data_IF_419999798046
#
_entry.id   IF_419999798046
#
_cell.length_a   1.000
_cell.length_b   1.000
_cell.length_c   1.000
_cell.angle_alpha   90.00
_cell.angle_beta   90.00
_cell.angle_gamma   90.00
#
_symmetry.space_group_name_H-M   'P 1'
#
loop_
_entity.id
_entity.type
_entity.pdbx_description
1 polymer ?
#
# COMPACT_ATOMS: atom_id res chain seq x y z
N UNK A 1 -1.78 -32.78 0.40
CA UNK A 1 -2.38 -31.94 0.32
C UNK A 1 -2.96 -31.58 2.14
N UNK A 2 -2.53 -30.89 2.56
CA UNK A 2 -3.63 -30.52 3.14
C UNK A 2 -4.71 -29.89 3.68
N UNK A 3 -5.97 -30.93 3.98
CA UNK A 3 -6.99 -29.99 3.80
C UNK A 3 -7.60 -29.49 5.53
N UNK A 4 -7.30 -28.55 5.06
CA UNK A 4 -7.44 -27.50 6.18
C UNK A 4 -8.60 -27.77 6.89
N UNK A 5 -9.37 -27.33 5.83
CA UNK A 5 -11.37 -28.13 5.99
C UNK A 5 -11.33 -29.34 7.22
N UNK A 6 -10.85 -30.54 6.42
CA UNK A 6 -11.07 -31.03 7.49
C UNK A 6 -10.22 -31.58 8.62
N UNK A 7 -9.22 -31.34 9.11
CA UNK A 7 -7.87 -30.49 10.12
C UNK A 7 -9.05 -29.40 11.03
N UNK A 8 -9.84 -28.79 10.23
CA UNK A 8 -10.84 -27.60 11.67
C UNK A 8 -11.81 -28.84 12.04
N UNK A 9 -12.49 -29.75 11.01
CA UNK A 9 -13.41 -30.77 11.24
C UNK A 9 -13.28 -31.52 12.62
N UNK A 10 -11.95 -31.68 12.85
CA UNK A 10 -11.28 -32.63 13.89
C UNK A 10 -11.22 -31.43 15.28
N UNK A 11 -11.71 -30.32 15.52
CA UNK A 11 -11.38 -29.34 16.47
C UNK A 11 -12.38 -29.33 16.85
N UNK A 12 -12.86 -29.86 18.18
CA UNK A 12 -13.82 -29.64 18.77
C UNK A 12 -15.23 -28.57 18.46
N UNK A 13 -16.46 -28.39 18.09
CA UNK A 13 -17.02 -27.44 18.10
C UNK A 13 -17.00 -25.81 19.07
N UNK A 14 -16.15 -26.44 20.65
CA UNK A 14 -16.06 -25.49 21.43
C UNK A 14 -14.75 -24.99 21.90
N UNK A 15 -13.66 -25.51 20.86
CA UNK A 15 -12.47 -25.20 20.80
C UNK A 15 -12.40 -24.34 19.54
N UNK A 16 -13.00 -24.41 18.19
CA UNK A 16 -13.24 -23.95 17.40
C UNK A 16 -14.03 -22.46 17.68
N UNK A 17 -14.86 -22.42 18.25
CA UNK A 17 -16.15 -21.35 19.08
C UNK A 17 -15.03 -20.14 20.00
N UNK A 18 -13.71 -21.38 20.93
CA UNK A 18 -13.07 -20.42 21.05
C UNK A 18 -11.81 -19.66 21.03
N UNK A 19 -11.44 -20.51 19.53
CA UNK A 19 -10.45 -20.19 18.84
C UNK A 19 -10.76 -18.51 17.69
N UNK A 20 -12.10 -18.61 17.19
CA UNK A 20 -12.01 -17.31 16.34
C UNK A 20 -12.50 -16.17 16.88
N UNK A 21 -12.45 -16.00 17.96
CA UNK A 21 -12.28 -14.59 18.66
C UNK A 21 -11.27 -13.91 19.20
N UNK A 22 -10.29 -15.12 19.37
CA UNK A 22 -8.83 -14.79 19.72
C UNK A 22 -7.89 -14.57 18.46
N UNK A 23 -8.71 -15.43 17.28
CA UNK A 23 -7.46 -15.06 15.81
C UNK A 23 -8.11 -13.72 15.15
N UNK A 24 -9.56 -13.55 15.63
CA UNK A 24 -10.06 -12.13 15.01
C UNK A 24 -9.13 -11.14 15.67
N UNK A 25 -9.34 -10.91 17.29
CA UNK A 25 -8.50 -10.17 18.36
C UNK A 25 -7.08 -9.91 17.86
N UNK A 26 -5.93 -11.15 17.11
CA UNK A 26 -4.86 -11.08 17.31
C UNK A 26 -4.83 -10.72 15.29
N UNK A 27 -5.41 -10.70 14.94
CA UNK A 27 -5.31 -10.48 13.51
C UNK A 27 -5.73 -8.66 13.42
N UNK A 28 -6.76 -7.98 14.54
CA UNK A 28 -7.38 -6.78 14.66
C UNK A 28 -5.96 -6.18 15.31
N UNK A 29 -5.07 -7.12 16.24
CA UNK A 29 -4.22 -6.28 16.80
C UNK A 29 -2.81 -6.38 16.07
N UNK A 30 -2.48 -7.69 15.28
CA UNK A 30 -1.60 -7.42 14.05
C UNK A 30 -2.08 -6.13 12.87
N UNK A 31 -2.80 -6.11 12.85
CA UNK A 31 -3.17 -4.76 11.57
C UNK A 31 -3.17 -3.45 12.08
N UNK A 32 -3.70 -3.51 13.33
CA UNK A 32 -3.50 -1.83 13.58
C UNK A 32 -2.07 -1.65 14.58
N UNK A 33 -1.51 -2.84 14.80
CA UNK A 33 0.04 -2.66 15.30
C UNK A 33 0.56 -1.69 14.02
N UNK A 34 0.64 -2.13 13.17
CA UNK A 34 2.01 -2.10 12.00
C UNK A 34 1.30 -0.54 11.50
N UNK A 35 -0.28 -0.18 11.17
CA UNK A 35 -0.43 0.90 10.30
C UNK A 35 -0.59 1.83 11.51
N UNK A 36 -0.85 1.74 13.14
CA UNK A 36 -0.92 2.88 14.13
C UNK A 36 0.57 3.13 14.46
N UNK A 37 1.93 2.01 14.59
CA UNK A 37 3.51 2.68 14.41
C UNK A 37 3.16 3.55 12.98
N UNK A 38 3.38 3.21 12.05
CA UNK A 38 2.88 4.28 10.63
C UNK A 38 2.69 5.23 10.99
N UNK A 39 1.26 5.28 11.31
CA UNK A 39 0.58 6.92 12.07
C UNK A 39 1.16 7.45 12.85
N UNK A 40 1.75 6.93 13.95
CA UNK A 40 2.60 7.90 14.67
C UNK A 40 4.23 8.22 14.10
N UNK A 41 4.74 7.37 13.39
CA UNK A 41 6.38 7.66 13.15
C UNK A 41 6.04 8.64 11.97
N UNK A 42 4.78 8.72 10.75
CA UNK A 42 4.78 9.42 9.69
C UNK A 42 3.53 10.30 9.17
N UNK A 43 2.96 10.88 10.80
CA UNK A 43 1.94 11.44 10.38
C UNK A 43 2.26 12.38 11.58
N UNK A 44 1.65 13.85 11.42
CA UNK A 44 1.53 15.19 12.17
C UNK A 44 -0.64 15.54 12.55
N UNK A 45 -0.32 15.95 13.23
CA UNK A 45 -1.76 16.88 13.33
C UNK A 45 -1.50 18.20 13.32
N UNK A 46 -2.21 18.84 11.45
CA UNK A 46 -2.17 19.80 11.56
C UNK A 46 -3.15 20.59 11.54
N UNK A 47 -3.88 21.69 11.76
CA UNK A 47 -5.20 22.24 12.00
C UNK A 47 -6.46 21.31 12.10
N UNK A 48 -6.15 20.14 13.53
CA UNK A 48 -6.76 19.51 13.54
C UNK A 48 -6.81 17.75 12.55
N UNK A 49 -6.30 17.62 11.91
CA UNK A 49 -6.06 16.99 10.56
C UNK A 49 -4.61 16.34 10.42
N UNK A 50 -4.63 15.07 10.44
CA UNK A 50 -3.71 13.69 10.15
C UNK A 50 -3.40 14.67 8.93
N UNK A 51 -2.03 14.10 8.99
CA UNK A 51 -1.21 14.35 7.28
C UNK A 51 -0.17 13.49 7.70
N UNK A 52 0.47 13.17 6.48
CA UNK A 52 2.06 12.69 6.28
C UNK A 52 3.09 14.10 6.31
N UNK A 53 3.92 13.53 7.87
CA UNK A 53 5.30 14.79 7.90
C UNK A 53 6.37 15.14 6.62
N UNK A 54 6.52 16.66 6.76
CA UNK A 54 7.14 16.65 6.10
C UNK A 54 8.44 16.21 6.44
N UNK A 55 9.74 15.75 5.54
CA UNK A 55 11.17 15.51 6.00
C UNK A 55 11.49 14.89 5.25
N UNK A 56 11.96 15.87 3.60
CA UNK A 56 13.01 16.18 2.65
C UNK A 56 14.08 16.03 3.05
N UNK A 57 15.26 15.43 2.07
CA UNK A 57 14.55 14.59 1.26
C UNK A 57 13.89 13.19 1.16
N UNK A 58 13.98 12.91 2.56
CA UNK A 58 13.20 11.33 2.62
C UNK A 58 11.51 10.92 2.23
N UNK A 59 10.99 11.96 2.75
CA UNK A 59 9.60 12.42 3.21
C UNK A 59 9.06 13.44 2.47
N UNK A 60 8.39 13.83 0.92
CA UNK A 60 7.76 14.95 0.38
C UNK A 60 6.49 14.57 0.27
N UNK A 61 5.60 15.79 1.30
CA UNK A 61 4.01 15.63 0.70
C UNK A 61 3.86 15.93 -0.79
N UNK A 62 2.86 15.41 -1.01
CA UNK A 62 2.20 15.48 -2.44
C UNK A 62 1.92 16.99 -2.56
N UNK A 63 1.40 17.62 -1.59
CA UNK A 63 1.48 19.53 -1.42
C UNK A 63 2.50 19.95 -2.05
N UNK A 64 3.66 19.80 -1.28
CA UNK A 64 5.08 20.48 -1.70
C UNK A 64 5.81 20.15 -2.76
N UNK A 65 5.20 18.86 -3.50
CA UNK A 65 5.19 18.67 -4.88
C UNK A 65 4.37 19.09 -6.05
N UNK A 66 3.08 19.05 -5.45
CA UNK A 66 2.26 19.97 -6.55
C UNK A 66 2.79 21.57 -6.95
N UNK A 67 2.94 22.52 -5.08
CA UNK A 67 3.09 23.86 -5.31
C UNK A 67 4.83 23.91 -6.22
N UNK A 68 5.70 22.74 -6.10
CA UNK A 68 7.15 22.80 -6.85
C UNK A 68 6.56 22.66 -8.18
N UNK A 69 5.25 22.08 -8.87
CA UNK A 69 5.25 21.58 -10.16
C UNK A 69 3.85 22.54 -10.76
N UNK A 70 3.88 23.85 -9.98
CA UNK A 70 2.50 24.62 -10.53
C UNK A 70 1.81 24.37 -10.78
N UNK A 71 1.20 23.22 -10.11
CA UNK A 71 -0.32 22.51 -9.56
C UNK A 71 -0.82 22.74 -9.02
N UNK A 72 -2.41 23.06 -9.08
CA UNK A 72 -2.93 23.40 -8.09
C UNK A 72 -3.11 22.20 -6.98
N UNK A 73 -3.33 22.52 -5.49
CA UNK A 73 -3.23 21.25 -4.86
C UNK A 73 -5.00 20.64 -4.47
N UNK A 74 -5.55 20.89 -4.91
CA UNK A 74 -6.87 20.14 -4.96
C UNK A 74 -6.95 19.66 -6.21
N UNK A 75 -6.46 20.34 -7.53
CA UNK A 75 -6.40 19.18 -8.56
C UNK A 75 -5.43 18.36 -8.41
N UNK A 76 -4.77 18.05 -7.92
CA UNK A 76 -3.78 17.07 -7.45
C UNK A 76 -3.98 15.71 -6.73
N UNK A 77 -4.89 16.74 -5.64
CA UNK A 77 -5.61 15.65 -4.62
C UNK A 77 -7.03 15.01 -5.49
N UNK A 78 -7.47 15.39 -6.30
CA UNK A 78 -8.94 15.08 -6.63
C UNK A 78 -8.26 14.27 -8.15
N UNK A 79 -7.21 13.99 -8.43
CA UNK A 79 -6.63 13.15 -9.49
C UNK A 79 -6.47 12.12 -8.59
N UNK A 80 -5.19 12.27 -7.47
CA UNK A 80 -5.30 10.59 -6.85
C UNK A 80 -6.57 9.87 -6.18
N UNK A 81 -7.33 10.68 -5.43
CA UNK A 81 -8.75 10.65 -5.43
C UNK A 81 -9.25 9.13 -6.60
N UNK A 82 -8.82 9.68 -8.20
CA UNK A 82 -9.17 8.98 -9.22
C UNK A 82 -8.51 7.87 -9.41
N UNK A 83 -6.86 8.05 -9.32
CA UNK A 83 -5.97 6.57 -9.19
C UNK A 83 -6.52 5.85 -8.35
N UNK A 84 -6.85 5.94 -7.16
CA UNK A 84 -7.31 5.17 -5.68
C UNK A 84 -8.27 4.36 -6.21
N UNK A 85 -9.44 5.10 -7.20
CA UNK A 85 -10.38 4.33 -7.63
C UNK A 85 -9.64 2.98 -8.68
N UNK A 86 -9.12 3.72 -9.61
CA UNK A 86 -8.94 2.36 -10.48
C UNK A 86 -7.78 1.28 -10.07
N UNK A 87 -6.93 1.89 -9.01
CA UNK A 87 -6.43 1.15 -8.42
C UNK A 87 -7.11 -0.47 -7.37
N UNK A 88 -8.33 0.22 -7.03
CA UNK A 88 -8.95 -0.54 -6.27
C UNK A 88 -9.93 -1.21 -7.09
N UNK A 89 -10.21 -1.31 -8.41
CA UNK A 89 -10.35 -2.64 -9.67
C UNK A 89 -9.81 -3.21 -10.06
N UNK A 90 -8.65 -3.43 -9.46
CA UNK A 90 -7.61 -4.32 -9.57
C UNK A 90 -7.95 -5.59 -8.12
N UNK A 91 -7.68 -5.08 -7.21
CA UNK A 91 -8.15 -5.75 -6.58
C UNK A 91 -9.50 -6.75 -6.22
N UNK A 92 -9.24 -7.88 -5.46
CA UNK A 92 -10.62 -9.12 -5.34
C UNK A 92 -11.99 -8.51 -4.97
N UNK A 93 -12.95 -8.39 -5.48
CA UNK A 93 -14.63 -7.75 -4.76
C UNK A 93 -14.08 -7.62 -3.64
N UNK A 94 -13.86 -8.70 -2.53
CA UNK A 94 -14.45 -8.38 -1.06
C UNK A 94 -13.25 -7.45 -0.85
N UNK A 95 -12.14 -7.63 -1.09
CA UNK A 95 -10.80 -6.31 -0.87
C UNK A 95 -10.88 -5.25 -1.54
N UNK A 96 -11.91 -4.94 -2.41
CA UNK A 96 -12.35 -3.87 -2.77
C UNK A 96 -13.22 -3.17 -1.83
N UNK A 97 -14.28 -3.86 -1.67
CA UNK A 97 -15.57 -3.45 -0.92
C UNK A 97 -14.91 -3.26 0.43
N UNK A 98 -14.39 -3.98 1.41
CA UNK A 98 -12.61 -3.53 2.39
C UNK A 98 -12.25 -1.82 2.33
N UNK A 99 -11.69 -2.23 1.15
CA UNK A 99 -11.23 -0.57 0.87
C UNK A 99 -12.18 0.35 0.32
N UNK A 100 -13.13 0.22 0.17
CA UNK A 100 -14.00 1.24 -0.11
C UNK A 100 -14.72 2.15 1.65
N UNK A 101 -14.26 0.87 2.74
CA UNK A 101 -14.38 1.81 3.89
C UNK A 101 -13.25 2.63 4.18
N UNK A 102 -12.32 2.73 3.57
CA UNK A 102 -11.30 4.14 3.81
C UNK A 102 -11.36 5.35 2.73
N UNK A 103 -11.52 6.40 3.94
CA UNK A 103 -11.09 7.55 3.33
C UNK A 103 -10.06 8.01 2.67
N UNK A 104 -9.62 8.55 1.47
CA UNK A 104 -8.08 9.12 1.41
C UNK A 104 -8.14 10.46 2.13
N UNK A 105 -6.59 10.31 3.08
CA UNK A 105 -6.51 11.66 3.99
C UNK A 105 -5.28 12.13 2.78
N UNK A 106 -4.11 11.73 2.36
CA UNK A 106 -2.80 12.39 2.55
C UNK A 106 -2.13 11.76 1.24
N UNK A 107 -0.93 11.91 0.78
CA UNK A 107 -0.10 11.77 -0.04
C UNK A 107 0.97 12.25 0.11
N UNK A 108 2.20 11.01 0.19
CA UNK A 108 3.98 11.78 -0.34
C UNK A 108 4.69 11.03 -0.91
N UNK A 109 5.35 11.42 -1.57
CA UNK A 109 6.61 10.92 -2.22
C UNK A 109 7.67 10.06 -1.05
N UNK A 110 7.86 9.29 -0.85
CA UNK A 110 8.75 8.06 -0.03
C UNK A 110 10.45 7.85 -1.04
N UNK A 111 11.12 8.91 -0.57
CA UNK A 111 12.65 8.47 -1.19
C UNK A 111 13.03 7.49 -0.18
N UNK A 112 13.33 5.99 -1.02
CA UNK A 112 14.17 4.73 -0.90
C UNK A 112 15.81 4.41 -0.93
N UNK A 113 15.77 4.33 0.22
CA UNK A 113 17.73 3.93 -0.38
C UNK A 113 18.15 3.72 -1.53
N UNK A 114 19.44 3.32 -1.78
CA UNK A 114 20.35 3.01 -2.93
C UNK A 114 19.88 1.72 -3.68
N UNK A 115 19.17 0.97 -3.34
CA UNK A 115 18.49 -0.02 -4.18
C UNK A 115 17.20 0.58 -4.94
N UNK A 116 16.63 1.89 -4.78
CA UNK A 116 15.81 2.53 -5.93
C UNK A 116 16.40 3.46 -6.62
N UNK A 117 17.60 4.02 -6.56
CA UNK A 117 17.35 5.57 -7.51
C UNK A 117 17.29 5.59 -9.04
N UNK A 118 16.16 5.98 -8.64
CA UNK A 118 15.51 6.48 -10.24
C UNK A 118 14.14 6.18 -9.84
N UNK A 119 13.79 5.17 -9.17
CA UNK A 119 12.09 4.75 -9.01
C UNK A 119 11.23 5.62 -8.24
N UNK A 120 10.09 5.97 -8.11
CA UNK A 120 8.90 6.19 -6.98
C UNK A 120 8.69 5.67 -6.08
N UNK A 121 8.29 5.44 -5.07
CA UNK A 121 7.98 5.25 -4.04
C UNK A 121 6.84 6.21 -3.13
N UNK A 122 5.30 5.83 -3.74
CA UNK A 122 4.46 7.14 -2.85
C UNK A 122 4.32 5.68 -1.55
N UNK A 123 3.55 6.79 -0.41
CA UNK A 123 2.93 6.61 0.62
C UNK A 123 1.58 7.48 0.63
N UNK A 124 0.41 6.58 0.77
CA UNK A 124 -1.29 6.78 0.97
C UNK A 124 -1.55 6.78 2.54
N UNK A 125 -1.76 7.76 3.11
CA UNK A 125 -2.37 7.68 4.41
C UNK A 125 -3.80 7.72 4.12
N UNK A 126 -4.74 6.49 4.34
CA UNK A 126 -6.21 6.89 4.87
C UNK A 126 -6.92 6.37 6.03
N UNK A 127 -7.95 7.05 6.30
CA UNK A 127 -8.90 6.43 8.00
C UNK A 127 -10.06 6.03 7.95
N UNK A 128 -9.83 4.57 8.38
CA UNK A 128 -10.61 4.62 8.38
C UNK A 128 -12.40 4.97 9.23
N UNK A 129 -12.76 4.38 10.10
CA UNK A 129 -13.79 4.92 11.14
C UNK A 129 -13.62 5.92 11.72
N UNK A 130 -12.60 6.50 11.88
CA UNK A 130 -12.06 8.08 12.56
C UNK A 130 -10.39 7.23 13.01
N UNK A 131 -9.73 8.73 13.28
CA UNK A 131 -8.47 9.09 13.49
C UNK A 131 -7.36 7.56 13.96
N UNK A 132 -8.14 6.75 14.65
CA UNK A 132 -7.62 5.75 15.14
C UNK A 132 -7.64 4.49 14.27
N UNK A 133 -8.35 4.12 13.37
CA UNK A 133 -7.97 3.18 12.49
C UNK A 133 -7.48 3.90 10.98
N UNK A 134 -5.69 4.57 11.29
CA UNK A 134 -5.11 4.61 10.57
C UNK A 134 -4.98 3.03 9.24
N UNK A 135 -5.25 3.74 7.75
CA UNK A 135 -4.50 2.62 6.62
C UNK A 135 -2.74 3.08 5.87
N UNK A 136 -2.18 2.58 5.72
CA UNK A 136 -0.91 2.92 4.78
C UNK A 136 -0.72 2.39 4.09
N UNK A 137 -1.09 2.84 2.74
CA UNK A 137 -0.53 1.98 1.10
C UNK A 137 1.15 2.79 0.99
N UNK A 138 1.34 1.70 0.18
CA UNK A 138 2.58 2.12 -0.55
C UNK A 138 2.13 1.77 -2.01
N UNK A 139 2.31 2.83 -2.95
CA UNK A 139 2.85 2.58 -4.65
C UNK A 139 3.87 2.97 -4.58
N UNK A 140 4.61 1.51 -5.08
CA UNK A 140 5.87 1.05 -5.65
C UNK A 140 5.96 1.10 -7.43
N UNK A 141 6.73 2.19 -8.18
CA UNK A 141 7.28 2.26 -9.47
C UNK A 141 7.65 0.43 -9.87
N UNK A 142 6.72 -0.07 -10.75
CA UNK A 142 7.46 -0.85 -11.57
C UNK A 142 7.86 -0.56 -13.10
N UNK A 143 9.19 -1.21 -13.12
CA UNK A 143 9.57 -1.02 -14.61
C UNK A 143 9.66 -2.21 -15.51
N UNK A 144 9.96 -2.48 -16.55
CA UNK A 144 10.42 -3.62 -17.62
C UNK A 144 11.41 -4.44 -16.66
N UNK A 145 10.99 -5.71 -16.90
CA UNK A 145 11.80 -6.93 -15.65
C UNK A 145 13.32 -6.74 -16.54
N UNK A 146 14.34 -6.66 -15.87
CA UNK A 146 15.44 -7.08 -16.20
C UNK A 146 15.99 -8.12 -16.85
N UNK A 147 15.13 -9.29 -17.02
CA UNK A 147 15.25 -10.82 -17.55
C UNK A 147 14.84 -10.32 -19.08
N UNK A 148 13.60 -9.19 -19.56
CA UNK A 148 13.03 -9.28 -20.62
C UNK A 148 13.95 -9.36 -21.73
N UNK A 149 15.49 -8.54 -22.31
CA UNK A 149 16.20 -8.74 -22.98
C UNK A 149 17.00 -10.12 -23.05
N UNK A 150 16.51 -10.65 -21.61
CA UNK A 150 17.34 -12.67 -22.13
C UNK A 150 16.16 -13.87 -21.91
N UNK A 151 14.95 -13.26 -21.83
CA UNK A 151 14.01 -14.04 -21.17
C UNK A 151 12.76 -13.43 -22.95
N UNK A 152 13.04 -13.10 -23.20
CA UNK A 152 11.77 -12.11 -23.92
C UNK A 152 10.90 -11.47 -23.49
N UNK A 153 9.48 -10.65 -24.02
CA UNK A 153 9.18 -9.48 -23.53
C UNK A 153 8.37 -10.43 -22.40
N UNK A 154 7.96 -8.92 -21.65
CA UNK A 154 6.38 -9.70 -20.56
C UNK A 154 5.22 -9.98 -21.06
N UNK A 155 4.64 -11.07 -20.79
CA UNK A 155 3.33 -11.34 -21.14
C UNK A 155 2.29 -10.19 -20.81
N UNK A 156 2.63 -9.92 -19.54
CA UNK A 156 1.67 -8.42 -19.07
C UNK A 156 2.54 -7.50 -19.48
N UNK A 157 1.34 -6.44 -20.33
CA UNK A 157 1.50 -5.34 -20.69
C UNK A 157 1.89 -3.56 -19.33
N UNK A 158 1.55 -4.27 -18.15
CA UNK A 158 1.61 -3.30 -17.52
C UNK A 158 2.71 -4.44 -16.16
N UNK A 159 3.84 -3.69 -15.95
CA UNK A 159 4.72 -4.08 -15.28
C UNK A 159 3.95 -4.47 -13.47
N UNK A 160 3.69 -3.47 -12.93
CA UNK A 160 3.11 -3.79 -11.88
C UNK A 160 2.13 -4.91 -11.59
N UNK A 161 1.20 -5.17 -12.59
CA UNK A 161 0.45 -6.61 -12.81
C UNK A 161 1.54 -7.81 -12.77
N UNK A 162 2.77 -7.20 -13.52
CA UNK A 162 3.54 -8.48 -13.68
C UNK A 162 4.28 -9.22 -12.47
N UNK A 163 4.52 -7.78 -11.64
CA UNK A 163 5.34 -8.06 -10.09
C UNK A 163 3.99 -8.82 -9.32
N UNK A 164 2.77 -8.42 -9.33
CA UNK A 164 1.89 -8.65 -8.40
C UNK A 164 1.21 -10.31 -8.62
N UNK A 165 1.29 -10.49 -9.66
CA UNK A 165 1.39 -11.80 -10.75
C UNK A 165 2.13 -12.90 -9.90
N UNK A 166 3.30 -12.23 -10.36
CA UNK A 166 4.60 -13.27 -9.67
C UNK A 166 4.69 -13.61 -7.86
N UNK A 167 4.22 -12.29 -7.33
CA UNK A 167 4.04 -12.07 -6.16
C UNK A 167 2.74 -13.29 -5.69
N UNK A 168 2.06 -13.26 -6.28
CA UNK A 168 0.91 -14.21 -6.16
C UNK A 168 0.85 -15.61 -6.08
N UNK A 169 1.82 -15.90 -7.39
CA UNK A 169 2.06 -17.44 -7.68
C UNK A 169 3.31 -18.11 -6.53
N UNK A 170 4.22 -16.95 -6.01
CA UNK A 170 5.43 -17.48 -5.29
C UNK A 170 4.82 -17.57 -3.76
N UNK A 171 4.24 -16.26 -3.76
CA UNK A 171 3.60 -16.26 -1.65
C UNK A 171 2.26 -17.33 -1.56
N UNK A 172 3.03 -18.06 -0.56
CA UNK A 172 1.54 -18.91 -0.01
C UNK A 172 0.17 -17.45 0.55
N UNK A 173 0.76 -16.72 0.93
CA UNK A 173 -0.13 -15.40 1.98
C UNK A 173 0.73 -14.18 1.41
N UNK A 174 -0.13 -13.54 0.15
CA UNK A 174 0.32 -12.45 -0.32
C UNK A 174 -0.63 -10.97 0.76
N UNK A 175 -0.20 -9.73 0.69
CA UNK A 175 -0.91 -8.76 1.04
C UNK A 175 -2.03 -8.75 0.50
N UNK A 176 -3.47 -8.43 1.32
CA UNK A 176 -4.59 -8.34 0.88
C UNK A 176 -4.63 -7.10 -0.13
N UNK A 177 -4.56 -5.95 -0.11
CA UNK A 177 -4.24 -5.01 -0.73
C UNK A 177 -3.77 -4.88 -1.49
N UNK A 178 -2.91 -5.98 -2.37
CA UNK A 178 -1.73 -6.28 -3.09
C UNK A 178 -2.30 -6.31 -4.53
N UNK A 179 -2.06 -4.73 -5.08
CA UNK A 179 -2.65 -4.37 -6.74
C UNK A 179 -2.07 -3.90 -7.97
N UNK A 180 -2.45 -3.29 -8.30
CA UNK A 180 -1.34 -2.24 -9.39
C UNK A 180 -2.31 -1.09 -10.29
N UNK A 181 -1.60 -0.06 -10.61
CA UNK A 181 -2.09 0.47 -11.75
C UNK A 181 -1.16 1.34 -12.88
N UNK A 182 -1.74 1.61 -13.61
CA UNK A 182 -1.00 2.82 -14.29
C UNK A 182 -1.15 4.45 -13.85
N UNK A 183 -0.34 4.97 -14.19
CA UNK A 183 -0.89 6.54 -14.05
C UNK A 183 0.05 7.18 -14.82
N UNK A 184 -0.40 8.21 -15.50
CA UNK A 184 0.10 9.40 -16.56
C UNK A 184 0.40 10.37 -15.39
N UNK A 185 1.75 10.60 -15.64
CA UNK A 185 2.48 11.71 -14.35
C UNK A 185 1.57 13.34 -15.12
N UNK A 186 0.77 14.37 -14.50
CA UNK A 186 0.52 15.54 -14.96
C UNK A 186 1.96 16.14 -14.91
N UNK A 187 3.06 16.11 -15.19
CA UNK A 187 3.98 17.12 -14.88
C UNK A 187 4.49 16.44 -15.97
N UNK A 188 5.14 15.22 -16.07
CA UNK A 188 5.65 15.08 -17.64
C UNK A 188 4.58 13.91 -19.05
N UNK A 189 3.64 13.65 -18.27
CA UNK A 189 3.32 13.07 -19.34
C UNK A 189 3.28 11.56 -19.59
N UNK A 190 4.55 11.04 -18.80
CA UNK A 190 4.40 9.63 -18.90
C UNK A 190 3.97 9.01 -17.80
N UNK A 191 3.39 8.01 -18.57
CA UNK A 191 2.60 6.81 -18.15
C UNK A 191 3.66 5.68 -17.34
N UNK A 192 3.35 5.54 -16.28
CA UNK A 192 4.44 4.88 -15.28
C UNK A 192 3.28 3.65 -14.40
N UNK A 193 3.98 2.36 -14.80
CA UNK A 193 3.42 1.38 -13.91
C UNK A 193 3.75 1.24 -12.33
N UNK A 194 2.90 0.40 -11.60
CA UNK A 194 2.48 0.78 -10.18
C UNK A 194 2.38 -0.32 -9.57
N UNK A 195 2.84 -1.04 -8.51
CA UNK A 195 2.37 -1.76 -7.53
C UNK A 195 2.13 -1.30 -6.35
N UNK A 196 0.63 -1.96 -6.02
CA UNK A 196 0.37 -1.43 -4.23
C UNK A 196 0.26 -2.03 -3.57
N UNK A 197 0.61 -2.13 -2.30
CA UNK A 197 0.17 -2.81 -1.32
C UNK A 197 0.21 -2.33 0.18
N UNK A 198 0.32 -2.86 1.62
CA UNK A 198 0.45 -2.01 2.42
C UNK A 198 1.57 -1.75 3.19
N UNK A 199 1.88 -0.70 3.56
CA UNK A 199 2.98 -0.12 4.15
C UNK A 199 3.22 -1.08 5.55
N UNK A 200 4.64 -2.04 5.65
CA UNK A 200 4.81 -2.40 6.34
C UNK A 200 6.48 -2.13 6.88
N UNK A 201 6.74 -1.40 7.56
CA UNK A 201 7.78 -0.53 8.34
C UNK A 201 8.47 -1.54 9.47
N UNK A 202 8.79 -3.08 9.04
CA UNK A 202 9.17 -3.59 10.02
C UNK A 202 10.72 -3.46 10.35
N UNK A 203 11.27 -2.20 9.40
CA UNK A 203 12.20 -1.97 10.01
C UNK A 203 12.26 -1.26 10.97
N UNK A 204 12.18 -1.98 11.96
CA UNK A 204 13.38 -1.16 13.87
C UNK A 204 14.67 -0.98 13.09
N UNK A 205 14.88 0.16 13.25
CA UNK A 205 16.43 0.21 12.73
C UNK A 205 16.54 -0.02 14.27
N UNK A 206 17.77 -1.11 14.20
CA UNK A 206 18.43 -1.55 15.65
C UNK A 206 18.82 0.17 15.57
N UNK A 207 18.81 0.56 16.64
CA UNK A 207 19.95 2.04 17.42
C UNK A 207 21.47 1.15 17.43
N UNK A 208 22.09 1.39 16.41
CA UNK A 208 23.34 0.47 17.06
C UNK A 208 24.29 1.86 18.03
N UNK A 209 23.57 2.07 19.10
CA UNK A 209 24.89 2.94 20.25
C UNK A 209 26.26 1.57 20.31
#
# INVERSE_FOLDING_TARGET
HLDLTQEFARLSKSKAQKLLPKAQKNLDKARTRDSMQAMEKFTELVDGRRRIISAPPLIIPLNDLAEKWGVPTDVVQNEMRSVLRGYRRTLQTDRRHLLSQFEYMDMALKVVGVGSVGTRAWMMLLSGRDDGDPLFLQAKQAQESVLEPHAGRSEFTNAGQRVVAGQRLMQASSDIFLGWHRISSPVDGVARDYYVRQLRDWKASADVD
#
